data_IF_599966204874
#
_entry.id   IF_599966204874
#
_cell.length_a   1.000
_cell.length_b   1.000
_cell.length_c   1.000
_cell.angle_alpha   90.00
_cell.angle_beta   90.00
_cell.angle_gamma   90.00
#
_symmetry.space_group_name_H-M   'P 1'
#
loop_
_entity.id
_entity.type
_entity.pdbx_description
1 polymer ?
#
# COMPACT_ATOMS: atom_id res chain seq x y z
N UNK A 1 3.04 -54.51 31.35
CA UNK A 1 3.64 -56.48 31.96
C UNK A 1 5.42 -55.76 32.36
N UNK A 2 5.46 -56.20 33.75
CA UNK A 2 6.65 -55.69 33.83
C UNK A 2 8.03 -56.76 33.92
N UNK A 3 8.54 -55.65 33.04
CA UNK A 3 10.14 -56.81 32.36
C UNK A 3 11.00 -56.60 33.78
N UNK A 4 11.15 -57.78 34.44
CA UNK A 4 11.96 -57.49 35.93
C UNK A 4 13.29 -58.18 35.08
N UNK A 5 14.73 -57.32 35.54
CA UNK A 5 15.90 -57.34 34.63
C UNK A 5 16.46 -58.23 36.48
N UNK A 6 15.83 -59.48 36.42
CA UNK A 6 16.95 -60.39 37.80
C UNK A 6 18.25 -60.88 36.89
N UNK A 7 19.21 -60.13 36.50
CA UNK A 7 20.34 -61.04 36.13
C UNK A 7 21.27 -61.10 37.35
N UNK A 8 21.55 -62.59 37.56
CA UNK A 8 22.77 -62.75 38.96
C UNK A 8 23.96 -62.38 38.20
N UNK A 9 24.93 -61.67 39.09
CA UNK A 9 26.61 -61.14 38.54
C UNK A 9 27.18 -62.09 38.71
N UNK A 10 27.99 -62.99 37.62
CA UNK A 10 29.02 -63.66 38.16
C UNK A 10 30.26 -62.49 37.97
N UNK A 11 31.10 -62.78 38.78
CA UNK A 11 32.03 -62.20 39.32
C UNK A 11 33.19 -62.13 38.56
N UNK A 12 33.08 -62.69 37.68
CA UNK A 12 34.58 -62.28 36.57
C UNK A 12 34.15 -61.32 35.43
N UNK A 13 32.97 -61.34 35.38
CA UNK A 13 33.11 -60.05 33.96
C UNK A 13 33.40 -58.35 34.56
N UNK A 14 34.84 -57.72 34.14
CA UNK A 14 35.09 -56.53 34.98
C UNK A 14 34.03 -55.61 33.42
N UNK A 15 33.87 -54.27 34.32
CA UNK A 15 32.98 -53.20 34.46
C UNK A 15 33.38 -53.12 32.52
N UNK A 16 34.43 -52.99 31.61
CA UNK A 16 34.73 -52.64 30.63
C UNK A 16 34.64 -53.48 29.72
N UNK A 17 34.66 -54.61 29.58
CA UNK A 17 35.12 -56.12 28.79
C UNK A 17 33.87 -56.26 28.16
N UNK A 18 34.20 -56.31 26.57
CA UNK A 18 33.53 -56.50 25.56
C UNK A 18 33.90 -57.59 25.03
N UNK A 19 32.48 -58.61 24.98
CA UNK A 19 32.87 -60.23 25.03
C UNK A 19 31.57 -61.26 24.76
N UNK A 20 31.53 -61.95 23.35
CA UNK A 20 29.97 -62.19 23.44
C UNK A 20 29.75 -63.32 24.62
N UNK A 21 30.03 -63.29 25.71
CA UNK A 21 29.63 -64.58 26.24
C UNK A 21 29.33 -62.99 28.02
N UNK A 22 29.68 -62.00 27.84
CA UNK A 22 29.05 -60.93 28.98
C UNK A 22 27.98 -60.01 28.12
N UNK A 23 27.11 -59.85 28.33
CA UNK A 23 26.02 -58.62 28.40
C UNK A 23 26.86 -57.67 28.54
N UNK A 24 26.30 -56.83 27.97
CA UNK A 24 26.89 -55.02 28.45
C UNK A 24 26.30 -54.74 29.26
N UNK A 25 26.64 -54.26 30.47
CA UNK A 25 25.91 -53.83 31.83
C UNK A 25 25.25 -52.72 31.20
N UNK A 26 24.05 -52.58 32.13
CA UNK A 26 22.92 -51.35 32.18
C UNK A 26 23.96 -49.88 31.85
N UNK A 27 24.60 -49.91 32.36
CA UNK A 27 25.67 -48.43 32.62
C UNK A 27 26.49 -48.27 30.90
N UNK A 28 27.00 -49.37 30.68
CA UNK A 28 27.36 -49.65 29.07
C UNK A 28 26.28 -49.60 28.20
N UNK A 29 25.33 -49.95 28.19
CA UNK A 29 24.14 -49.49 27.05
C UNK A 29 23.55 -48.22 27.45
N UNK A 30 23.61 -47.36 28.35
CA UNK A 30 23.46 -45.93 29.18
C UNK A 30 24.08 -44.86 28.05
N UNK A 31 25.59 -45.47 28.68
CA UNK A 31 26.87 -44.63 28.29
C UNK A 31 26.78 -44.57 26.39
N UNK A 32 26.80 -46.01 25.87
CA UNK A 32 27.10 -46.26 24.27
C UNK A 32 25.80 -46.29 23.66
N UNK A 33 24.68 -46.38 24.46
CA UNK A 33 23.38 -45.69 23.02
C UNK A 33 22.85 -44.71 23.57
N UNK A 34 22.46 -44.14 24.83
CA UNK A 34 22.05 -42.85 24.95
C UNK A 34 22.70 -41.95 25.12
N UNK A 35 24.00 -41.72 25.12
CA UNK A 35 24.58 -40.46 25.37
C UNK A 35 25.94 -40.34 24.25
N UNK A 36 26.21 -41.69 23.17
CA UNK A 36 26.77 -41.47 22.65
C UNK A 36 25.84 -41.43 21.23
N UNK A 37 24.74 -41.98 21.11
CA UNK A 37 23.65 -42.10 20.01
C UNK A 37 23.26 -40.76 19.76
N UNK A 38 22.35 -40.67 21.24
CA UNK A 38 21.76 -38.81 21.79
C UNK A 38 23.25 -37.66 21.47
N UNK A 39 23.89 -37.98 21.39
CA UNK A 39 25.17 -36.75 21.19
C UNK A 39 25.27 -36.20 20.00
N UNK A 40 25.51 -37.67 19.31
CA UNK A 40 25.75 -37.61 17.63
C UNK A 40 24.44 -37.02 16.88
N UNK A 41 23.47 -37.27 17.29
CA UNK A 41 21.91 -36.89 16.77
C UNK A 41 21.90 -36.03 17.05
N UNK A 42 22.03 -35.15 18.37
CA UNK A 42 21.92 -34.03 19.09
C UNK A 42 23.13 -32.93 18.47
N UNK A 43 23.90 -33.22 18.07
CA UNK A 43 24.87 -32.60 16.83
C UNK A 43 24.41 -32.38 15.18
N UNK A 44 24.08 -33.73 14.98
CA UNK A 44 23.44 -33.90 13.82
C UNK A 44 22.65 -32.93 13.33
N UNK A 45 21.69 -32.87 14.48
CA UNK A 45 19.80 -31.92 14.85
C UNK A 45 20.51 -30.38 14.48
N UNK A 46 21.30 -30.15 15.69
CA UNK A 46 22.33 -28.86 15.80
C UNK A 46 22.68 -28.22 14.30
N UNK A 47 23.10 -29.41 13.51
CA UNK A 47 23.83 -28.75 11.89
C UNK A 47 22.81 -28.59 11.02
N UNK A 48 21.96 -29.15 11.60
CA UNK A 48 20.59 -29.15 10.32
C UNK A 48 19.68 -27.90 10.55
N UNK A 49 19.58 -27.98 11.93
CA UNK A 49 18.70 -26.45 12.19
C UNK A 49 19.67 -25.16 11.94
N UNK A 50 20.85 -25.27 12.09
CA UNK A 50 22.01 -24.29 11.90
C UNK A 50 21.44 -23.61 10.50
N UNK A 51 21.70 -24.62 9.57
CA UNK A 51 21.89 -24.79 8.09
C UNK A 51 20.91 -23.80 7.39
N UNK A 52 19.13 -24.78 8.21
CA UNK A 52 17.84 -24.45 8.07
C UNK A 52 17.63 -22.67 8.23
N UNK A 53 18.43 -22.73 9.44
CA UNK A 53 18.15 -21.08 10.16
C UNK A 53 19.10 -20.24 9.12
N UNK A 54 20.07 -20.34 9.12
CA UNK A 54 20.76 -19.51 7.35
C UNK A 54 20.17 -19.68 6.43
N UNK A 55 19.32 -20.59 6.08
CA UNK A 55 18.27 -20.74 4.67
C UNK A 55 16.81 -19.49 4.69
N UNK A 56 16.68 -19.78 5.84
CA UNK A 56 15.35 -19.10 6.34
C UNK A 56 15.40 -17.83 6.31
N UNK A 57 16.71 -16.99 6.91
CA UNK A 57 17.16 -15.82 7.20
C UNK A 57 17.91 -15.18 5.82
N UNK A 58 18.25 -16.15 5.04
CA UNK A 58 18.44 -15.36 3.32
C UNK A 58 16.99 -15.16 2.95
N UNK A 59 16.34 -15.83 2.98
CA UNK A 59 15.01 -15.70 2.20
C UNK A 59 14.16 -14.44 2.89
N UNK A 60 13.92 -14.86 4.23
CA UNK A 60 13.49 -13.36 4.75
C UNK A 60 14.29 -12.08 4.50
N UNK A 61 15.21 -12.42 3.92
CA UNK A 61 16.20 -10.59 3.85
C UNK A 61 15.86 -10.38 2.28
N UNK A 62 15.77 -11.38 1.44
CA UNK A 62 15.52 -11.30 0.16
C UNK A 62 14.32 -10.96 0.03
N UNK A 63 13.25 -11.52 1.01
CA UNK A 63 11.60 -11.31 0.53
C UNK A 63 11.54 -9.45 1.04
N UNK A 64 12.08 -9.03 2.21
CA UNK A 64 12.51 -7.84 2.87
C UNK A 64 12.90 -6.93 1.74
N UNK A 65 13.83 -7.11 0.90
CA UNK A 65 14.50 -6.35 0.17
C UNK A 65 13.20 -6.11 -0.59
N UNK A 66 12.43 -7.35 -1.61
CA UNK A 66 11.80 -7.18 -2.64
C UNK A 66 10.04 -6.28 -2.20
N UNK A 67 10.05 -6.25 -0.83
CA UNK A 67 8.72 -5.66 0.22
C UNK A 67 9.10 -3.98 -0.43
N UNK A 68 10.63 -3.50 0.28
CA UNK A 68 10.61 -2.12 0.16
C UNK A 68 10.77 -1.67 -1.49
N UNK A 69 11.32 -2.98 -2.00
CA UNK A 69 10.89 -2.39 -4.06
C UNK A 69 9.87 -1.89 -3.72
N UNK A 70 8.36 -2.82 -3.57
CA UNK A 70 7.50 -3.11 -4.15
C UNK A 70 6.91 -1.65 -3.79
N UNK A 71 7.26 -1.24 -2.71
CA UNK A 71 6.77 -0.19 -1.51
C UNK A 71 6.97 0.99 -2.20
N UNK A 72 8.81 1.67 -2.35
CA UNK A 72 9.23 2.58 -3.05
C UNK A 72 8.48 2.57 -4.70
N UNK A 73 8.46 1.62 -5.22
CA UNK A 73 7.45 1.79 -7.00
C UNK A 73 6.01 2.23 -6.52
N UNK A 74 5.23 1.56 -5.54
CA UNK A 74 4.10 1.74 -5.51
C UNK A 74 3.98 3.49 -4.97
N UNK A 75 4.87 3.86 -4.20
CA UNK A 75 4.82 5.13 -3.76
C UNK A 75 4.94 6.15 -4.89
N UNK A 76 6.23 5.74 -5.69
CA UNK A 76 6.46 6.90 -6.69
C UNK A 76 5.34 6.91 -7.74
N UNK A 77 4.41 5.86 -8.34
CA UNK A 77 3.50 5.57 -9.12
C UNK A 77 2.48 6.57 -8.42
N UNK A 78 1.85 6.22 -7.04
CA UNK A 78 0.69 7.31 -6.63
C UNK A 78 1.22 8.43 -6.81
N UNK A 79 2.56 9.05 -6.36
CA UNK A 79 3.00 10.17 -6.27
C UNK A 79 2.38 10.80 -8.30
N UNK A 80 2.84 10.57 -8.75
CA UNK A 80 2.90 10.70 -10.50
C UNK A 80 1.22 10.78 -11.18
N UNK A 81 0.85 9.79 -10.41
CA UNK A 81 -0.69 10.09 -10.37
C UNK A 81 -2.06 10.52 -9.72
N UNK A 82 -1.73 10.84 -8.57
CA UNK A 82 -1.92 12.22 -7.90
C UNK A 82 -1.68 13.37 -7.89
N UNK A 83 -0.30 13.37 -8.65
CA UNK A 83 -0.34 14.94 -9.26
C UNK A 83 -0.82 14.93 -10.84
N UNK A 84 -0.91 14.19 -11.43
CA UNK A 84 -2.14 13.88 -13.01
C UNK A 84 -3.14 14.32 -12.25
N UNK A 85 -3.97 13.92 -11.22
CA UNK A 85 -5.00 13.67 -11.07
C UNK A 85 -5.06 15.48 -10.69
N UNK A 86 -4.06 16.45 -9.81
CA UNK A 86 -3.95 17.57 -9.24
C UNK A 86 -4.40 18.64 -10.49
N UNK A 87 -3.22 18.38 -11.85
CA UNK A 87 -3.52 18.60 -13.30
C UNK A 87 -5.08 18.69 -13.58
N UNK A 88 -5.03 17.21 -13.83
CA UNK A 88 -7.09 17.17 -14.59
C UNK A 88 -7.80 17.98 -13.73
N UNK A 89 -7.85 18.05 -12.79
CA UNK A 89 -8.67 19.09 -11.83
C UNK A 89 -8.48 20.82 -12.33
N UNK A 90 -7.36 21.14 -12.08
CA UNK A 90 -7.31 22.37 -12.57
C UNK A 90 -7.70 22.58 -14.14
N UNK A 91 -7.02 21.83 -14.83
CA UNK A 91 -7.53 22.03 -16.95
C UNK A 91 -9.31 22.09 -16.69
N UNK A 92 -10.15 20.96 -15.82
CA UNK A 92 -11.40 21.49 -15.74
C UNK A 92 -11.99 22.44 -15.15
N UNK A 93 -11.68 22.93 -14.13
CA UNK A 93 -11.69 24.34 -13.89
C UNK A 93 -11.48 25.36 -14.98
N UNK A 94 -10.47 25.22 -15.50
CA UNK A 94 -10.06 26.11 -16.31
C UNK A 94 -11.53 25.98 -17.61
N UNK A 95 -11.30 25.09 -18.17
CA UNK A 95 -12.63 24.78 -19.28
C UNK A 95 -14.11 25.61 -19.18
N UNK A 96 -13.88 25.02 -17.72
CA UNK A 96 -15.25 25.46 -17.07
C UNK A 96 -15.55 27.48 -16.96
N UNK A 97 -14.31 27.80 -16.87
CA UNK A 97 -13.86 29.47 -16.87
C UNK A 97 -14.18 29.97 -18.48
N UNK A 98 -13.94 28.78 -19.36
CA UNK A 98 -14.06 29.50 -20.28
C UNK A 98 -15.38 29.13 -21.21
N UNK A 99 -15.85 28.61 -20.67
CA UNK A 99 -17.47 28.09 -20.69
C UNK A 99 -17.89 29.12 -20.39
N UNK A 100 -18.37 29.53 -19.21
CA UNK A 100 -18.89 30.59 -18.56
C UNK A 100 -18.61 31.89 -18.72
N UNK A 101 -17.13 32.27 -19.80
CA UNK A 101 -16.88 33.05 -20.44
C UNK A 101 -17.76 33.60 -21.99
N UNK A 102 -18.10 32.09 -22.74
CA UNK A 102 -18.65 31.93 -23.51
C UNK A 102 -20.01 32.45 -23.25
N UNK A 103 -20.60 31.75 -22.28
CA UNK A 103 -21.85 32.11 -22.27
C UNK A 103 -22.48 33.65 -21.67
N UNK A 104 -21.28 33.51 -21.04
CA UNK A 104 -21.44 35.76 -20.68
C UNK A 104 -21.30 36.40 -21.98
N UNK A 105 -21.07 36.12 -23.14
CA UNK A 105 -20.50 37.23 -23.90
C UNK A 105 -22.09 37.54 -24.96
N UNK A 106 -22.18 38.99 -24.60
CA UNK A 106 -23.03 39.94 -24.91
C UNK A 106 -23.07 40.07 -26.76
N UNK A 107 -24.00 39.41 -27.58
CA UNK A 107 -23.98 39.12 -28.88
C UNK A 107 -25.44 39.20 -29.45
N UNK A 108 -25.73 40.12 -30.44
CA UNK A 108 -27.37 40.11 -31.21
C UNK A 108 -27.36 38.39 -31.65
N UNK A 109 -29.07 38.19 -31.27
CA UNK A 109 -29.34 37.31 -31.07
C UNK A 109 -29.63 36.71 -32.80
N UNK A 110 -29.13 37.51 -33.78
CA UNK A 110 -29.23 37.00 -35.19
C UNK A 110 -27.94 37.36 -36.18
N UNK A 111 -27.25 37.71 -35.71
CA UNK A 111 -25.99 37.25 -36.43
C UNK A 111 -25.20 36.21 -36.63
N UNK A 112 -23.94 35.82 -37.63
CA UNK A 112 -23.22 35.28 -37.49
C UNK A 112 -22.44 34.46 -36.67
N UNK A 113 -21.95 35.66 -35.46
CA UNK A 113 -21.42 35.15 -33.94
C UNK A 113 -22.37 34.85 -33.40
N UNK A 114 -23.76 34.82 -33.22
CA UNK A 114 -24.50 33.62 -32.64
C UNK A 114 -23.88 31.80 -32.92
N UNK A 115 -24.33 31.38 -34.17
CA UNK A 115 -23.87 30.13 -34.48
C UNK A 115 -22.49 29.87 -34.25
N UNK A 116 -21.25 30.64 -34.20
CA UNK A 116 -19.92 30.70 -33.64
C UNK A 116 -20.25 30.44 -32.47
N UNK A 117 -20.19 31.35 -31.24
CA UNK A 117 -21.01 31.01 -30.30
C UNK A 117 -21.71 29.65 -29.49
N UNK A 118 -22.64 29.07 -30.21
CA UNK A 118 -23.30 28.42 -30.07
C UNK A 118 -22.52 26.93 -30.32
N UNK A 119 -21.69 26.72 -31.11
CA UNK A 119 -20.60 25.63 -31.64
C UNK A 119 -19.68 25.98 -31.19
N UNK A 120 -19.18 27.04 -30.35
CA UNK A 120 -17.75 27.13 -29.29
C UNK A 120 -18.20 26.62 -27.99
N UNK A 121 -19.79 26.86 -27.21
CA UNK A 121 -20.37 26.52 -25.86
C UNK A 121 -20.91 24.96 -26.28
N UNK A 122 -20.80 23.89 -27.34
CA UNK A 122 -20.76 22.93 -27.50
C UNK A 122 -19.52 22.21 -27.24
N UNK A 123 -18.59 22.81 -28.08
CA UNK A 123 -17.34 22.57 -28.15
C UNK A 123 -16.54 22.09 -26.78
N UNK A 124 -16.56 23.26 -26.11
CA UNK A 124 -16.29 23.48 -24.61
C UNK A 124 -16.95 22.63 -23.57
N UNK A 125 -18.19 22.29 -23.85
CA UNK A 125 -18.99 21.56 -22.94
C UNK A 125 -18.61 19.92 -23.64
N UNK A 126 -18.38 19.59 -24.18
CA UNK A 126 -18.05 18.02 -24.91
C UNK A 126 -16.27 17.80 -24.18
N UNK A 127 -15.33 19.18 -24.55
CA UNK A 127 -14.26 19.26 -23.95
C UNK A 127 -13.94 19.03 -22.42
N UNK A 128 -15.38 19.95 -21.55
CA UNK A 128 -15.02 19.46 -20.27
C UNK A 128 -15.78 18.00 -19.90
N UNK A 129 -16.69 17.68 -20.46
CA UNK A 129 -17.03 16.25 -20.43
C UNK A 129 -16.11 14.80 -20.46
N UNK A 130 -15.36 14.80 -21.71
CA UNK A 130 -14.06 14.56 -21.79
C UNK A 130 -12.97 14.23 -20.69
N UNK A 131 -12.57 15.20 -20.27
CA UNK A 131 -11.28 15.83 -19.56
C UNK A 131 -12.25 15.19 -17.64
N UNK A 132 -13.41 15.13 -17.77
CA UNK A 132 -14.10 14.20 -16.42
C UNK A 132 -14.24 12.93 -16.96
N UNK A 133 -14.39 12.45 -17.70
CA UNK A 133 -14.31 10.74 -18.41
C UNK A 133 -12.69 10.66 -17.91
N UNK A 134 -11.85 11.26 -18.21
CA UNK A 134 -10.36 11.19 -18.53
C UNK A 134 -9.46 11.17 -16.94
N UNK A 135 -10.40 12.34 -15.96
CA UNK A 135 -10.46 11.84 -14.74
C UNK A 135 -10.93 10.97 -13.79
N UNK A 136 -12.10 10.22 -14.28
CA UNK A 136 -12.28 9.13 -13.77
C UNK A 136 -12.08 7.65 -13.90
N UNK A 137 -11.05 7.59 -15.39
CA UNK A 137 -10.06 6.83 -15.32
C UNK A 137 -8.66 6.78 -14.75
N UNK A 138 -8.37 8.16 -14.66
CA UNK A 138 -7.37 8.42 -13.76
C UNK A 138 -7.53 7.97 -12.42
N UNK A 139 -8.54 7.42 -11.75
CA UNK A 139 -8.94 7.56 -10.47
C UNK A 139 -9.00 6.13 -10.69
N UNK A 140 -9.67 5.04 -11.26
CA UNK A 140 -9.76 3.91 -10.76
C UNK A 140 -7.98 3.39 -11.71
N UNK A 141 -7.32 3.90 -12.05
CA UNK A 141 -5.63 3.61 -12.20
C UNK A 141 -5.32 3.81 -10.78
N UNK A 142 -5.56 5.35 -10.26
CA UNK A 142 -5.62 4.84 -9.10
C UNK A 142 -5.42 4.12 -7.69
N UNK A 143 -6.98 3.40 -7.66
CA UNK A 143 -7.49 2.57 -7.10
C UNK A 143 -6.72 1.29 -7.25
N UNK A 144 -6.37 0.74 -8.49
CA UNK A 144 -5.91 -0.39 -8.85
C UNK A 144 -4.20 -0.24 -8.39
N UNK A 145 -3.38 0.89 -8.82
CA UNK A 145 -2.31 0.61 -8.04
C UNK A 145 -2.93 0.79 -6.37
N UNK A 146 -3.29 0.80 -5.78
CA UNK A 146 -3.93 1.02 -4.38
C UNK A 146 -4.11 -0.45 -3.99
N UNK A 147 -4.53 -1.23 -4.58
CA UNK A 147 -5.42 -2.30 -3.99
C UNK A 147 -3.86 -3.39 -4.42
N UNK A 148 -2.92 -2.97 -5.25
CA UNK A 148 -1.62 -3.72 -5.30
C UNK A 148 -0.63 -3.29 -4.81
N UNK A 149 -0.82 -2.68 -3.71
CA UNK A 149 -0.25 -2.09 -3.10
C UNK A 149 -0.30 -2.15 -1.87
N UNK A 150 -1.57 -2.63 -1.22
CA UNK A 150 -2.20 -2.51 0.26
C UNK A 150 -1.34 -3.62 0.81
N UNK A 151 -0.61 -4.40 0.79
CA UNK A 151 0.39 -5.19 1.69
C UNK A 151 1.55 -4.80 2.27
N UNK A 152 1.77 -3.54 1.11
CA UNK A 152 3.46 -2.95 1.25
C UNK A 152 2.92 -1.58 2.02
N UNK A 153 1.93 -0.89 2.10
CA UNK A 153 1.92 0.54 1.93
C UNK A 153 0.99 0.85 3.40
N UNK A 154 1.51 1.76 4.60
CA UNK A 154 0.92 2.03 5.72
C UNK A 154 -0.36 1.91 5.58
N UNK A 155 -1.32 1.58 6.17
CA UNK A 155 -3.06 1.26 5.64
C UNK A 155 -3.59 2.77 5.97
N UNK A 156 -2.74 3.61 6.88
CA UNK A 156 -2.96 5.47 6.99
C UNK A 156 -2.89 5.60 6.10
N UNK A 157 -2.00 5.40 4.76
CA UNK A 157 -1.80 5.86 3.73
C UNK A 157 -2.68 5.49 2.58
N UNK A 158 -2.99 4.20 2.45
CA UNK A 158 -4.35 3.20 2.30
C UNK A 158 -5.23 4.29 1.98
N UNK A 159 -6.07 4.55 3.36
CA UNK A 159 -7.36 4.70 3.34
C UNK A 159 -7.79 6.56 3.44
N UNK A 160 -6.13 7.08 3.62
CA UNK A 160 -6.38 8.69 3.22
C UNK A 160 -6.13 8.64 1.76
N UNK A 161 -5.60 8.17 0.98
CA UNK A 161 -5.74 8.00 -0.74
C UNK A 161 -7.06 7.55 -1.03
N UNK A 162 -7.80 6.18 -0.33
CA UNK A 162 -8.94 6.22 -0.96
C UNK A 162 -9.96 6.75 -0.97
N UNK A 163 -10.02 7.57 0.31
CA UNK A 163 -11.08 8.75 0.94
C UNK A 163 -10.78 9.74 0.10
N UNK A 164 -9.09 10.60 -0.58
CA UNK A 164 -9.23 11.58 -1.50
C UNK A 164 -10.17 11.35 -2.73
N UNK A 165 -9.97 9.40 -3.59
CA UNK A 165 -10.31 9.71 -4.63
C UNK A 165 -11.66 9.21 -4.76
N UNK A 166 -12.44 8.62 -3.95
CA UNK A 166 -14.22 8.48 -3.41
C UNK A 166 -14.37 9.98 -3.86
N UNK A 167 -13.99 10.46 -2.70
CA UNK A 167 -14.27 12.62 -2.99
C UNK A 167 -14.45 12.62 -4.29
N UNK A 168 -13.03 12.48 -4.77
CA UNK A 168 -13.09 13.70 -5.86
C UNK A 168 -14.14 12.77 -7.20
N UNK A 169 -13.97 11.24 -6.78
CA UNK A 169 -15.52 10.56 -7.54
C UNK A 169 -16.21 10.82 -7.83
N UNK A 170 -16.84 11.79 -6.59
CA UNK A 170 -18.28 12.10 -5.69
C UNK A 170 -17.89 13.78 -6.54
N UNK A 171 -17.59 14.08 -7.36
CA UNK A 171 -17.55 15.38 -7.91
C UNK A 171 -18.20 15.43 -9.66
N UNK A 172 -19.47 16.36 -9.20
CA UNK A 172 -20.34 16.82 -10.31
C UNK A 172 -20.13 18.25 -10.66
N UNK A 173 -19.90 18.36 -12.31
CA UNK A 173 -19.60 19.62 -12.36
C UNK A 173 -21.42 20.12 -12.84
N UNK A 174 -21.76 20.91 -12.00
CA UNK A 174 -22.90 21.56 -11.96
C UNK A 174 -23.49 22.55 -13.00
N UNK A 175 -24.49 22.15 -13.77
CA UNK A 175 -25.09 23.59 -14.74
C UNK A 175 -26.46 24.56 -13.97
N UNK A 176 -25.93 25.81 -13.09
CA UNK A 176 -26.69 26.75 -12.72
C UNK A 176 -28.30 26.39 -13.57
N UNK A 177 -28.93 27.41 -13.08
CA UNK A 177 -30.23 28.14 -13.28
C UNK A 177 -29.76 29.00 -14.69
N UNK A 178 -28.71 29.36 -14.73
CA UNK A 178 -28.01 30.70 -16.07
C UNK A 178 -27.15 29.73 -16.91
N UNK A 179 -27.13 28.96 -16.81
CA UNK A 179 -26.51 27.76 -17.74
C UNK A 179 -24.81 27.97 -17.58
N UNK A 180 -24.68 28.52 -16.23
CA UNK A 180 -23.32 28.42 -16.06
C UNK A 180 -23.02 27.45 -15.81
N UNK A 181 -21.78 26.88 -15.71
CA UNK A 181 -20.79 25.41 -15.41
C UNK A 181 -20.30 25.77 -13.83
N UNK A 182 -20.73 25.33 -12.87
CA UNK A 182 -20.17 25.51 -11.44
C UNK A 182 -19.49 24.53 -11.40
N UNK A 183 -17.80 24.46 -10.40
CA UNK A 183 -17.34 23.02 -9.93
C UNK A 183 -17.65 23.31 -8.81
N UNK A 184 -18.51 22.91 -7.85
CA UNK A 184 -18.93 23.02 -6.41
C UNK A 184 -17.38 22.48 -5.67
N UNK A 185 -17.09 21.53 -5.77
CA UNK A 185 -16.35 20.77 -4.64
C UNK A 185 -14.79 21.07 -5.71
N UNK A 186 -14.49 21.61 -6.19
CA UNK A 186 -13.23 22.09 -6.67
C UNK A 186 -12.46 22.37 -5.19
N UNK A 187 -12.46 23.78 -4.85
CA UNK A 187 -11.57 24.00 -3.78
C UNK A 187 -10.99 23.25 -2.80
N UNK A 188 -12.55 22.06 -2.62
CA UNK A 188 -11.73 21.13 -1.39
C UNK A 188 -11.36 19.93 -1.63
N UNK A 189 -11.36 19.37 -3.04
CA UNK A 189 -10.85 18.61 -4.04
C UNK A 189 -9.14 19.01 -3.95
N UNK A 190 -9.02 20.30 -4.79
CA UNK A 190 -7.80 20.84 -4.87
C UNK A 190 -7.01 20.70 -3.63
N UNK A 191 -7.69 21.37 -2.16
CA UNK A 191 -7.26 21.21 -1.16
C UNK A 191 -6.70 19.65 -0.75
N UNK A 192 -7.63 17.96 -1.16
CA UNK A 192 -7.41 17.21 -0.51
C UNK A 192 -6.08 16.72 -1.15
N UNK A 193 -6.09 16.60 -2.40
CA UNK A 193 -4.79 16.21 -3.63
C UNK A 193 -4.03 16.96 -3.05
N UNK A 194 -4.23 18.12 -2.90
CA UNK A 194 -2.63 18.88 -2.66
C UNK A 194 -1.94 18.45 -1.16
N UNK A 195 -2.79 17.83 -0.02
CA UNK A 195 -2.71 17.33 1.45
C UNK A 195 -2.18 16.04 0.54
N UNK A 196 -2.77 14.86 0.06
CA UNK A 196 -2.01 13.91 0.02
C UNK A 196 -1.28 13.89 -1.10
N UNK A 197 -0.85 14.86 -1.95
CA UNK A 197 0.51 14.54 -2.49
C UNK A 197 1.29 15.28 -1.37
N UNK A 198 1.67 16.28 -0.65
CA UNK A 198 2.35 16.23 0.42
C UNK A 198 2.61 15.37 1.12
N UNK A 199 1.78 14.00 1.48
CA UNK A 199 2.12 13.27 1.90
C UNK A 199 2.93 12.40 1.19
N UNK A 200 2.64 12.20 0.21
CA UNK A 200 3.43 10.99 -0.71
C UNK A 200 4.58 11.44 -1.31
N UNK A 201 4.79 12.87 -1.18
CA UNK A 201 6.16 13.46 -0.81
C UNK A 201 7.19 13.61 0.06
N UNK A 202 6.16 13.00 1.33
CA UNK A 202 7.34 13.20 2.77
C UNK A 202 8.01 11.27 2.77
N UNK A 203 7.48 11.08 1.61
CA UNK A 203 8.10 9.15 1.95
C UNK A 203 9.74 9.50 1.72
N UNK A 204 10.52 8.95 2.22
CA UNK A 204 11.86 8.84 2.20
C UNK A 204 12.52 7.17 1.37
N UNK A 205 12.82 7.27 0.39
CA UNK A 205 13.41 6.12 -0.56
C UNK A 205 14.42 5.56 0.76
N UNK A 206 15.12 6.03 1.14
CA UNK A 206 16.36 6.05 2.00
C UNK A 206 15.73 4.64 3.33
N UNK A 207 14.60 5.54 3.96
CA UNK A 207 14.44 5.38 4.87
C UNK A 207 13.10 4.07 4.78
N UNK A 208 12.66 3.90 3.77
CA UNK A 208 11.03 3.71 3.54
C UNK A 208 9.93 3.68 4.57
N UNK A 209 9.94 5.05 4.43
CA UNK A 209 9.19 5.56 5.80
C UNK A 209 9.01 6.76 5.36
N UNK A 210 7.53 7.53 5.66
CA UNK A 210 6.61 8.65 5.69
C UNK A 210 7.21 9.60 7.07
N UNK A 211 7.36 10.57 6.32
CA UNK A 211 7.55 11.35 7.80
C UNK A 211 5.75 11.94 8.02
N UNK A 212 5.99 12.18 9.26
CA UNK A 212 4.92 12.96 9.91
C UNK A 212 4.85 14.35 9.33
N UNK A 213 3.37 14.60 8.46
CA UNK A 213 3.36 15.62 8.06
C UNK A 213 2.79 16.05 9.35
N UNK A 214 2.62 17.61 9.16
CA UNK A 214 2.51 18.43 10.64
C UNK A 214 0.94 18.35 10.71
N UNK A 215 0.19 18.38 11.62
CA UNK A 215 -0.90 18.38 12.14
C UNK A 215 -1.55 19.85 11.73
N UNK A 216 -1.37 20.72 11.25
CA UNK A 216 -1.92 21.77 11.18
C UNK A 216 -2.85 21.64 9.99
N UNK A 217 -1.96 21.01 8.70
CA UNK A 217 -3.15 20.51 7.57
C UNK A 217 -4.39 20.24 7.87
N UNK A 218 -4.08 18.60 8.61
CA UNK A 218 -5.49 17.91 9.21
C UNK A 218 -6.73 18.69 9.76
N UNK A 219 -6.25 19.91 10.27
CA UNK A 219 -7.04 20.51 11.52
C UNK A 219 -8.05 21.41 9.99
N UNK A 220 -6.91 22.58 9.41
CA UNK A 220 -7.92 22.95 8.39
C UNK A 220 -8.69 22.28 7.39
N UNK A 221 -8.44 20.89 7.26
CA UNK A 221 -9.56 20.18 6.33
C UNK A 221 -10.51 19.69 6.93
N UNK A 222 -10.17 19.36 7.85
CA UNK A 222 -11.67 19.00 8.90
C UNK A 222 -12.14 20.05 8.98
N UNK A 223 -12.16 21.30 9.53
CA UNK A 223 -12.84 22.32 9.57
C UNK A 223 -13.41 22.88 8.09
N UNK A 224 -12.79 22.75 6.88
CA UNK A 224 -13.45 22.80 5.60
C UNK A 224 -14.57 22.21 5.24
N UNK A 225 -15.04 21.14 5.71
CA UNK A 225 -15.79 20.31 5.03
C UNK A 225 -17.16 20.11 5.98
N UNK A 226 -17.51 21.13 6.94
CA UNK A 226 -18.41 21.91 7.99
C UNK A 226 -18.61 22.92 7.67
N UNK A 227 -19.01 23.66 6.62
CA UNK A 227 -19.17 25.39 6.89
C UNK A 227 -19.97 25.36 7.36
N UNK A 228 -20.23 26.16 8.87
CA UNK A 228 -21.27 26.90 9.96
C UNK A 228 -22.84 26.00 9.69
N UNK A 229 -23.09 25.21 10.47
CA UNK A 229 -23.95 25.06 11.33
C UNK A 229 -24.04 26.23 12.25
N UNK A 230 -24.65 27.42 11.75
CA UNK A 230 -25.70 28.34 12.31
C UNK A 230 -26.08 29.34 11.42
#
# INVERSE_FOLDING_TARGET
>A
MSFGATGERDASCHFLEISDHCELSGIGHLVYGDLIVGGVLALFFHHLAHKNQVRIDKIINSNEEHRLKRKDFAVFHLKSQVTAMLFNLGRIKKLAEFYNGAVKSDYHPLTLEEKERNWKIRTLNERVKFEEEKLGRLLDVVRSTLVGAQDVLEPEVVMQTDGVITFVGEMVIEEQQDGMMEFVKYSVSKKKVLYLLEKLKSYSTVMHTFKKVEENIENELSASVYPDAT
#
